data_IF_425669324366
#
_entry.id   IF_425669324366
#
_cell.length_a   1.000
_cell.length_b   1.000
_cell.length_c   1.000
_cell.angle_alpha   90.00
_cell.angle_beta   90.00
_cell.angle_gamma   90.00
#
_symmetry.space_group_name_H-M   'P 1'
#
loop_
_entity.id
_entity.type
_entity.pdbx_description
1 polymer ?
#
# COMPACT_ATOMS: atom_id res chain seq x y z
N UNK A 1 31.70 30.81 -33.25
CA UNK A 1 31.80 29.52 -33.75
C UNK A 1 31.16 28.51 -31.99
N UNK A 2 30.11 27.78 -32.39
CA UNK A 2 29.19 27.42 -31.34
C UNK A 2 29.66 25.54 -31.37
N UNK A 3 30.09 24.66 -30.12
CA UNK A 3 30.15 23.77 -30.27
C UNK A 3 29.79 23.26 -28.44
N UNK A 4 28.24 22.68 -29.08
CA UNK A 4 27.98 22.07 -27.48
C UNK A 4 28.06 21.05 -27.42
N UNK A 5 28.83 20.49 -25.69
CA UNK A 5 28.85 19.06 -25.37
C UNK A 5 27.93 18.43 -25.52
N UNK A 6 27.64 17.67 -25.74
CA UNK A 6 26.22 16.75 -25.33
C UNK A 6 26.25 15.64 -24.44
N UNK A 7 25.36 15.79 -23.88
CA UNK A 7 25.66 14.62 -22.60
C UNK A 7 24.90 13.09 -23.24
N UNK A 8 25.54 11.80 -22.40
CA UNK A 8 24.90 10.75 -22.13
C UNK A 8 25.97 10.14 -21.91
N UNK A 9 26.00 9.28 -20.78
CA UNK A 9 26.85 7.76 -20.59
C UNK A 9 25.65 7.24 -19.92
N UNK A 10 25.38 5.93 -20.89
CA UNK A 10 24.09 4.99 -20.63
C UNK A 10 25.22 3.73 -20.58
N UNK A 11 25.10 3.61 -18.96
CA UNK A 11 25.22 1.86 -19.12
C UNK A 11 24.51 0.88 -19.28
N UNK A 12 24.85 0.30 -20.75
CA UNK A 12 24.23 -1.15 -21.63
C UNK A 12 23.97 -1.89 -20.09
N UNK A 13 23.32 -2.68 -20.21
CA UNK A 13 22.16 -3.29 -19.15
C UNK A 13 23.93 -4.73 -18.92
N UNK A 14 24.08 -4.94 -17.68
CA UNK A 14 25.03 -5.95 -17.10
C UNK A 14 23.79 -6.46 -15.95
N UNK A 15 22.59 -7.29 -15.93
CA UNK A 15 21.95 -8.36 -15.22
C UNK A 15 23.00 -9.68 -15.36
N UNK A 16 24.15 -9.78 -14.46
CA UNK A 16 25.31 -10.95 -14.06
C UNK A 16 24.47 -11.56 -13.58
N UNK A 17 24.35 -13.08 -13.82
CA UNK A 17 24.44 -14.29 -12.81
C UNK A 17 23.20 -14.88 -12.59
N UNK A 18 22.49 -15.25 -13.26
CA UNK A 18 21.92 -16.29 -13.12
C UNK A 18 22.52 -17.53 -12.53
N UNK A 19 22.43 -18.10 -11.31
CA UNK A 19 23.08 -19.01 -10.80
C UNK A 19 21.92 -19.94 -10.55
N UNK A 20 22.05 -21.08 -11.44
CA UNK A 20 21.24 -22.89 -11.24
C UNK A 20 20.52 -23.48 -11.89
N UNK A 21 20.71 -23.61 -13.33
CA UNK A 21 19.70 -24.26 -13.98
C UNK A 21 20.68 -25.49 -13.45
N UNK A 22 20.00 -26.95 -13.40
CA UNK A 22 20.74 -28.11 -13.66
C UNK A 22 19.43 -28.81 -14.78
N UNK A 23 20.15 -28.95 -16.43
CA UNK A 23 19.28 -29.41 -16.83
C UNK A 23 19.29 -30.81 -17.21
N UNK A 24 18.20 -31.54 -16.35
CA UNK A 24 18.23 -33.06 -16.31
C UNK A 24 16.86 -33.38 -16.18
N UNK A 25 16.05 -34.26 -17.59
CA UNK A 25 15.02 -35.29 -17.46
C UNK A 25 13.95 -34.95 -18.07
N UNK A 26 13.42 -35.22 -18.89
CA UNK A 26 11.54 -35.17 -19.22
C UNK A 26 10.84 -36.13 -17.49
N UNK A 27 10.67 -35.43 -16.53
CA UNK A 27 9.69 -35.51 -15.29
C UNK A 27 9.78 -34.33 -14.47
N UNK A 28 10.01 -32.69 -15.14
CA UNK A 28 10.21 -31.89 -14.15
C UNK A 28 8.36 -31.03 -14.23
N UNK A 29 7.81 -31.27 -13.38
CA UNK A 29 6.39 -30.74 -13.00
C UNK A 29 6.21 -29.58 -13.78
N UNK A 30 5.34 -29.10 -14.54
CA UNK A 30 5.39 -27.17 -13.84
C UNK A 30 5.76 -26.49 -13.41
N UNK A 31 6.25 -25.06 -13.49
CA UNK A 31 6.69 -24.71 -12.26
C UNK A 31 5.59 -24.19 -11.21
N UNK A 32 4.71 -25.17 -10.14
CA UNK A 32 3.51 -24.79 -9.63
C UNK A 32 3.83 -23.86 -8.47
N UNK A 33 5.18 -23.52 -8.26
CA UNK A 33 5.73 -22.40 -7.28
C UNK A 33 4.57 -21.26 -7.34
N UNK A 34 4.72 -20.23 -6.80
CA UNK A 34 4.12 -19.08 -6.96
C UNK A 34 4.70 -18.68 -7.99
N UNK A 35 3.52 -18.01 -9.17
CA UNK A 35 4.68 -17.30 -10.38
C UNK A 35 5.10 -15.96 -9.77
N UNK A 36 5.76 -15.08 -9.54
CA UNK A 36 6.02 -14.23 -8.44
C UNK A 36 6.03 -12.57 -9.34
N UNK A 37 6.23 -13.31 -10.67
CA UNK A 37 6.12 -12.58 -11.96
C UNK A 37 4.08 -11.98 -11.85
N UNK A 38 3.84 -13.37 -11.94
CA UNK A 38 2.00 -13.30 -12.26
C UNK A 38 1.38 -11.85 -11.11
N UNK A 39 2.09 -12.69 -9.25
CA UNK A 39 1.79 -11.79 -8.43
C UNK A 39 1.80 -10.72 -8.20
N UNK A 40 3.58 -10.16 -8.96
CA UNK A 40 3.21 -8.49 -8.87
C UNK A 40 2.51 -7.86 -9.80
N UNK A 41 2.36 -8.33 -11.18
CA UNK A 41 1.79 -7.92 -11.88
C UNK A 41 -0.19 -8.00 -11.16
N UNK A 42 -0.79 -8.82 -11.05
CA UNK A 42 -1.42 -8.95 -10.04
C UNK A 42 -2.04 -7.78 -9.04
N UNK A 43 -1.33 -7.92 -8.72
CA UNK A 43 -0.82 -6.91 -7.21
C UNK A 43 -0.46 -5.22 -7.62
N UNK A 44 0.21 -4.84 -9.11
CA UNK A 44 0.33 -4.16 -9.30
C UNK A 44 -1.00 -3.14 -10.00
N UNK A 45 -1.90 -4.32 -10.70
CA UNK A 45 -2.73 -3.72 -11.24
C UNK A 45 -3.81 -3.05 -10.47
N UNK A 46 -4.27 -4.26 -9.32
CA UNK A 46 -4.91 -4.13 -8.12
C UNK A 46 -4.78 -2.55 -7.15
N UNK A 47 -3.40 -2.07 -7.34
CA UNK A 47 -2.60 -0.96 -6.63
C UNK A 47 -2.96 -0.16 -7.56
N UNK A 48 -2.91 0.08 -8.76
CA UNK A 48 -3.46 0.93 -9.63
C UNK A 48 -4.84 1.41 -9.75
N UNK A 49 -5.83 0.60 -9.93
CA UNK A 49 -7.06 0.78 -9.47
C UNK A 49 -7.46 1.11 -8.02
N UNK A 50 -6.87 0.73 -6.99
CA UNK A 50 -7.11 1.26 -5.77
C UNK A 50 -7.05 2.41 -5.43
N UNK A 51 -5.69 2.84 -6.38
CA UNK A 51 -4.99 4.50 -6.33
C UNK A 51 -6.90 5.13 -7.27
N UNK A 52 -7.02 4.79 -8.39
CA UNK A 52 -8.02 5.40 -9.07
C UNK A 52 -9.01 5.69 -8.05
N UNK A 53 -9.44 4.83 -7.21
CA UNK A 53 -10.55 4.90 -6.17
C UNK A 53 -10.53 6.03 -4.93
N UNK A 54 -9.07 5.85 -4.34
CA UNK A 54 -9.22 6.42 -3.09
C UNK A 54 -8.10 7.96 -3.47
N UNK A 55 -7.39 7.57 -4.25
CA UNK A 55 -6.49 8.84 -4.68
C UNK A 55 -7.12 10.48 -4.09
N UNK A 56 -8.08 10.28 -4.47
CA UNK A 56 -8.68 11.70 -4.12
C UNK A 56 -8.92 12.03 -2.79
N UNK A 57 -8.71 11.01 -1.82
CA UNK A 57 -9.09 10.89 -0.33
C UNK A 57 -8.07 10.42 0.39
N UNK A 58 -7.06 9.87 -0.19
CA UNK A 58 -6.27 9.18 0.55
C UNK A 58 -5.00 9.09 -0.37
N UNK A 59 -3.48 9.77 0.28
CA UNK A 59 -1.86 9.91 -0.17
C UNK A 59 -1.71 8.70 -0.77
N UNK A 60 -1.67 8.43 -1.85
CA UNK A 60 -1.18 7.29 -2.72
C UNK A 60 -0.14 6.66 -1.79
N UNK A 61 1.23 7.14 -1.43
CA UNK A 61 2.09 6.31 -0.58
C UNK A 61 0.93 5.66 0.23
N UNK A 62 0.08 5.86 1.13
CA UNK A 62 -1.02 4.91 1.61
C UNK A 62 -1.63 3.93 1.52
N UNK A 63 -2.06 3.98 0.14
CA UNK A 63 -2.63 3.49 -0.35
C UNK A 63 -1.35 1.69 -1.04
N UNK A 64 -0.64 2.36 -1.33
CA UNK A 64 0.70 1.95 -1.54
C UNK A 64 0.98 0.72 -0.63
N UNK A 65 1.29 1.27 0.44
CA UNK A 65 1.41 0.96 1.59
C UNK A 65 0.83 0.21 2.24
N UNK A 66 -0.57 0.23 2.36
CA UNK A 66 -1.47 -0.43 2.72
C UNK A 66 -1.60 -1.91 2.13
N UNK A 67 -1.41 -2.08 0.41
CA UNK A 67 -1.28 -3.05 0.08
C UNK A 67 -0.20 -3.91 0.56
N UNK A 68 0.98 -3.39 0.31
CA UNK A 68 1.76 -4.23 0.33
C UNK A 68 2.22 -5.00 2.02
N UNK A 69 1.84 -4.19 2.86
CA UNK A 69 1.36 -4.66 3.81
C UNK A 69 0.60 -5.56 4.41
N UNK A 70 -0.26 -5.74 3.30
CA UNK A 70 -1.44 -6.63 3.60
C UNK A 70 -0.78 -7.88 2.83
N UNK A 71 -0.18 -7.95 1.69
CA UNK A 71 0.59 -8.83 0.87
C UNK A 71 1.02 -9.48 1.67
N UNK A 72 2.36 -8.69 2.31
CA UNK A 72 3.43 -9.39 3.23
C UNK A 72 2.38 -9.81 4.71
N UNK A 73 1.52 -9.58 4.95
CA UNK A 73 1.07 -10.12 6.21
C UNK A 73 0.55 -11.71 6.32
N UNK A 74 -0.02 -11.90 4.72
CA UNK A 74 -0.75 -12.58 4.22
C UNK A 74 0.09 -13.89 3.74
N UNK A 75 1.29 -13.65 3.26
CA UNK A 75 2.20 -14.36 2.56
C UNK A 75 3.43 -15.00 4.10
N UNK A 76 3.06 -14.58 4.79
CA UNK A 76 3.54 -15.02 6.13
C UNK A 76 2.93 -15.98 6.88
N UNK A 77 1.52 -16.07 6.48
CA UNK A 77 0.54 -17.48 7.19
C UNK A 77 0.22 -18.19 5.94
N UNK A 78 0.16 -17.76 4.80
CA UNK A 78 -0.96 -18.58 4.16
C UNK A 78 0.23 -20.13 3.58
N UNK A 79 -0.87 -20.92 3.61
CA UNK A 79 -0.24 -22.58 3.01
C UNK A 79 -0.03 -22.67 1.49
N UNK A 80 -1.51 -21.69 0.38
CA UNK A 80 -1.63 -21.56 -0.85
C UNK A 80 -1.31 -20.20 -1.16
N UNK A 81 -0.69 -20.11 -1.97
CA UNK A 81 -0.17 -18.91 -2.18
C UNK A 81 -1.14 -18.33 -4.18
N UNK A 82 -1.35 -19.53 -4.48
CA UNK A 82 -2.06 -18.84 -6.00
C UNK A 82 -2.98 -18.09 -5.90
N UNK A 83 -3.85 -17.83 -4.30
CA UNK A 83 -4.86 -16.77 -4.91
C UNK A 83 -4.43 -15.34 -3.79
N UNK A 84 -3.19 -15.44 -3.23
CA UNK A 84 -2.83 -14.03 -1.86
C UNK A 84 -2.51 -13.21 -2.52
N UNK A 85 -2.71 -12.60 -3.97
CA UNK A 85 -2.54 -11.42 -4.37
C UNK A 85 -4.05 -10.79 -4.42
N UNK A 86 -4.98 -11.40 -4.91
CA UNK A 86 -6.40 -11.24 -4.72
C UNK A 86 -7.04 -10.82 -3.17
N UNK A 87 -6.41 -12.32 -2.55
CA UNK A 87 -6.92 -11.82 -0.62
C UNK A 87 -5.97 -10.52 -0.53
N UNK A 88 -5.02 -9.95 -1.17
CA UNK A 88 -4.50 -9.21 -0.34
C UNK A 88 -4.88 -8.07 -0.69
N UNK A 89 -5.28 -7.55 -1.97
CA UNK A 89 -6.16 -6.29 -2.71
C UNK A 89 -7.28 -6.44 -1.71
N UNK A 90 -8.27 -7.37 -1.50
CA UNK A 90 -9.24 -7.31 -0.52
C UNK A 90 -9.02 -6.84 1.04
N UNK A 91 -8.03 -7.26 1.29
CA UNK A 91 -7.80 -7.03 2.62
C UNK A 91 -7.61 -5.40 2.74
N UNK A 92 -6.54 -5.22 1.44
CA UNK A 92 -6.15 -4.09 1.32
C UNK A 92 -7.14 -2.50 1.22
N UNK A 93 -8.08 -3.62 0.65
CA UNK A 93 -9.46 -2.66 -0.38
C UNK A 93 -10.72 -2.48 1.08
N UNK A 94 -10.48 -3.09 2.02
CA UNK A 94 -11.57 -2.97 2.96
C UNK A 94 -11.20 -2.13 4.11
N UNK A 95 -9.27 -2.20 4.24
CA UNK A 95 -8.43 -1.05 5.45
C UNK A 95 -8.93 0.26 4.58
N UNK A 96 -8.68 0.14 3.48
CA UNK A 96 -8.39 1.84 2.91
C UNK A 96 -10.53 2.48 2.78
N UNK A 97 -11.08 1.68 2.53
CA UNK A 97 -12.35 2.09 2.61
C UNK A 97 -12.71 2.14 3.83
N UNK A 98 -12.62 1.47 4.92
CA UNK A 98 -12.44 2.05 6.65
C UNK A 98 -11.80 3.48 6.92
N UNK A 99 -10.88 3.53 6.51
CA UNK A 99 -9.43 5.01 6.54
C UNK A 99 -10.36 6.44 5.63
N UNK A 100 -10.95 5.85 4.52
CA UNK A 100 -11.50 7.01 3.65
C UNK A 100 -12.76 7.29 4.11
N UNK A 101 -13.86 6.35 5.07
CA UNK A 101 -14.76 6.77 5.15
C UNK A 101 -14.34 7.77 6.92
N UNK A 102 -13.79 7.44 7.47
CA UNK A 102 -13.05 7.86 8.72
C UNK A 102 -12.81 9.28 8.52
N UNK A 103 -11.76 9.70 7.42
CA UNK A 103 -11.09 11.02 6.36
C UNK A 103 -12.56 11.97 6.65
N UNK A 104 -13.39 10.86 6.12
CA UNK A 104 -14.78 12.26 5.64
C UNK A 104 -15.57 12.32 6.87
N UNK A 105 -15.45 11.63 7.93
CA UNK A 105 -16.45 12.41 9.40
C UNK A 105 -15.30 12.96 9.82
N UNK A 106 -13.92 12.37 9.47
CA UNK A 106 -13.22 13.91 10.75
C UNK A 106 -13.01 15.26 9.50
N UNK A 107 -13.47 15.24 8.33
CA UNK A 107 -13.44 16.47 8.10
C UNK A 107 -14.77 17.52 8.73
N UNK A 108 -14.26 18.66 9.11
CA UNK A 108 -14.92 19.65 9.87
C UNK A 108 -16.45 19.78 9.34
N UNK A 109 -17.32 19.92 10.05
CA UNK A 109 -18.89 20.79 9.79
C UNK A 109 -17.93 22.29 10.11
N UNK A 110 -17.71 22.80 9.15
CA UNK A 110 -17.28 24.44 9.16
C UNK A 110 -18.39 25.05 9.44
N UNK A 111 -18.73 25.28 10.60
CA UNK A 111 -19.82 25.97 11.04
C UNK A 111 -20.45 25.47 12.37
N UNK A 112 -19.70 25.53 13.03
CA UNK A 112 -20.95 26.33 15.03
C UNK A 112 -19.54 26.67 15.85
N UNK A 113 -20.17 27.87 16.05
CA UNK A 113 -19.22 28.73 16.25
C UNK A 113 -19.13 28.98 17.64
N UNK A 114 -18.21 29.24 18.52
CA UNK A 114 -17.85 29.85 19.59
C UNK A 114 -18.02 30.10 20.68
N UNK A 115 -18.80 29.31 21.73
CA UNK A 115 -18.68 30.00 22.57
C UNK A 115 -17.97 28.78 24.55
N UNK A 116 -16.43 29.36 24.50
CA UNK A 116 -16.13 28.64 25.96
C UNK A 116 -16.51 29.86 26.87
N UNK A 117 -17.92 28.60 27.83
CA UNK A 117 -18.17 29.01 28.83
C UNK A 117 -17.12 28.60 29.66
N UNK A 118 -16.19 29.07 30.58
CA UNK A 118 -15.42 28.62 31.66
C UNK A 118 -16.43 29.29 33.25
N UNK A 119 -16.90 28.10 33.91
CA UNK A 119 -17.14 28.79 35.31
C UNK A 119 -16.36 28.43 36.29
N UNK A 120 -16.09 29.78 36.80
CA UNK A 120 -15.41 30.47 37.04
C UNK A 120 -15.96 30.09 38.54
N UNK A 121 -14.99 29.35 39.40
CA UNK A 121 -15.14 29.50 40.99
C UNK A 121 -16.62 29.41 41.54
N UNK A 122 -16.57 28.15 42.47
CA UNK A 122 -17.30 28.08 43.86
C UNK A 122 -16.41 27.56 44.90
N UNK A 123 -15.55 28.86 45.75
CA UNK A 123 -15.28 28.03 47.08
C UNK A 123 -15.80 28.01 48.14
N UNK A 124 -16.60 27.13 48.82
CA UNK A 124 -17.57 27.20 49.83
C UNK A 124 -16.97 25.96 50.74
N UNK A 125 -16.14 26.22 51.74
CA UNK A 125 -15.81 26.33 52.75
C UNK A 125 -16.87 24.74 53.73
N UNK A 126 -16.90 24.03 54.92
CA UNK A 126 -17.47 23.32 56.54
C UNK A 126 -17.98 21.90 55.40
N UNK A 127 -17.69 20.69 56.49
CA UNK A 127 -17.69 20.76 57.90
C UNK A 127 -16.54 19.66 58.08
N UNK A 128 -16.14 19.59 59.44
CA UNK A 128 -16.25 18.53 61.02
C UNK A 128 -16.72 17.48 61.00
#
# INVERSE_FOLDING_TARGET
>A
MTSHVMTDPRPAGRQEGAAGAPRRGMRGGLPTGPNHIVHAHVLGRATDRLLVQYGDVLAEDLVRGTVQQAYRELEATARLHTFLPVLAARVAEDRLRRLAREARTAAPATGAATTATVPAAATTALAA
#
